data_IF_009196113013
#
_entry.id   IF_009196113013
#
_cell.length_a   1.000
_cell.length_b   1.000
_cell.length_c   1.000
_cell.angle_alpha   90.00
_cell.angle_beta   90.00
_cell.angle_gamma   90.00
#
_symmetry.space_group_name_H-M   'P 1'
#
loop_
_entity.id
_entity.type
_entity.pdbx_description
1 polymer ?
#
# COMPACT_ATOMS: atom_id res chain seq x y z
N UNK A 1 43.47 14.14 9.86
CA UNK A 1 43.44 13.47 11.37
C UNK A 1 41.83 12.89 11.22
N UNK A 2 41.44 11.53 11.60
CA UNK A 2 40.14 11.42 11.55
C UNK A 2 39.05 11.76 12.89
N UNK A 3 38.05 12.15 12.68
CA UNK A 3 37.44 12.87 13.39
C UNK A 3 36.05 11.95 14.00
N UNK A 4 35.72 12.02 14.99
CA UNK A 4 34.48 11.09 15.71
C UNK A 4 33.32 12.40 15.53
N UNK A 5 32.56 12.39 14.92
CA UNK A 5 31.41 13.39 15.07
C UNK A 5 29.81 12.56 15.06
N UNK A 6 29.25 14.00 15.86
CA UNK A 6 27.23 12.96 15.55
C UNK A 6 26.80 13.81 14.33
N UNK A 7 25.83 13.48 14.24
CA UNK A 7 24.92 13.88 12.94
C UNK A 7 23.90 15.08 13.55
N UNK A 8 23.89 16.40 13.82
CA UNK A 8 22.73 17.29 13.95
C UNK A 8 21.36 17.37 12.92
N UNK A 9 21.33 16.44 11.97
CA UNK A 9 20.71 16.78 11.50
C UNK A 9 20.70 15.43 10.10
N UNK A 10 19.46 14.99 9.65
CA UNK A 10 19.80 13.91 8.82
C UNK A 10 20.89 14.69 7.34
N UNK A 11 21.31 13.47 6.86
CA UNK A 11 22.29 13.92 5.70
C UNK A 11 23.41 12.82 5.47
N UNK A 12 24.05 13.37 4.31
CA UNK A 12 24.50 11.51 3.14
C UNK A 12 26.50 12.52 3.20
N UNK A 13 26.69 11.04 4.42
CA UNK A 13 28.31 11.52 4.29
C UNK A 13 28.60 9.48 4.15
N UNK A 14 28.99 9.28 2.87
CA UNK A 14 28.98 7.61 2.30
C UNK A 14 27.87 7.24 2.25
N UNK A 15 27.17 7.19 3.24
CA UNK A 15 26.03 6.82 2.70
C UNK A 15 24.97 7.76 4.03
N UNK A 16 23.18 7.52 4.05
CA UNK A 16 22.31 8.34 4.82
C UNK A 16 22.50 8.21 6.16
N UNK A 17 23.18 9.26 6.78
CA UNK A 17 22.70 9.52 8.41
C UNK A 17 21.87 10.07 8.86
N UNK A 18 20.85 9.10 10.26
CA UNK A 18 20.42 10.19 10.69
C UNK A 18 20.94 11.08 11.75
N UNK A 19 19.95 12.04 12.46
CA UNK A 19 20.15 12.72 13.22
C UNK A 19 20.59 11.89 14.32
N UNK A 20 21.58 11.93 15.35
CA UNK A 20 22.22 11.88 16.46
C UNK A 20 23.12 10.87 16.13
N UNK A 21 23.42 9.96 14.80
CA UNK A 21 24.20 9.21 14.23
C UNK A 21 25.63 9.27 14.27
N UNK A 22 26.68 8.73 15.50
CA UNK A 22 28.17 8.72 15.53
C UNK A 22 28.80 7.96 14.49
N UNK A 23 29.63 8.66 13.44
CA UNK A 23 30.88 8.16 12.54
C UNK A 23 31.69 8.95 12.95
N UNK A 24 32.96 8.19 12.31
CA UNK A 24 33.90 8.78 11.74
C UNK A 24 33.98 9.52 10.58
N UNK A 25 34.89 10.90 10.53
CA UNK A 25 35.08 11.46 9.02
C UNK A 25 36.74 11.16 8.65
N UNK A 26 36.77 11.14 8.12
CA UNK A 26 38.13 10.58 7.24
C UNK A 26 39.19 11.65 7.21
N UNK A 27 38.56 13.01 6.73
CA UNK A 27 38.95 14.49 6.47
C UNK A 27 38.67 15.80 7.29
N UNK A 28 39.23 16.51 7.63
CA UNK A 28 38.69 17.98 7.82
C UNK A 28 38.03 18.39 7.11
N UNK A 29 37.94 18.28 5.67
CA UNK A 29 37.16 19.20 5.28
C UNK A 29 35.54 18.33 4.76
N UNK A 30 35.65 17.49 5.20
CA UNK A 30 34.32 16.63 5.04
C UNK A 30 33.34 16.70 6.37
N UNK A 31 34.20 17.59 7.55
CA UNK A 31 33.50 17.95 8.70
C UNK A 31 32.29 19.15 8.21
N UNK A 32 31.22 19.12 8.85
CA UNK A 32 30.67 20.65 8.60
C UNK A 32 29.63 20.69 10.10
N UNK A 33 30.26 22.44 10.67
CA UNK A 33 29.57 22.53 12.15
C UNK A 33 28.16 22.90 12.06
N UNK A 34 27.64 22.87 10.84
CA UNK A 34 26.39 23.30 10.57
C UNK A 34 25.22 21.74 10.22
N UNK A 35 26.43 20.61 10.42
CA UNK A 35 25.66 19.59 10.31
C UNK A 35 26.22 18.25 11.11
N UNK A 36 27.44 18.50 11.73
CA UNK A 36 28.24 17.85 12.84
C UNK A 36 28.49 17.89 13.65
N UNK A 37 28.88 17.74 15.13
CA UNK A 37 29.62 18.05 16.30
C UNK A 37 30.49 16.79 16.49
N UNK A 38 31.58 17.85 17.15
CA UNK A 38 33.01 16.95 17.37
C UNK A 38 32.40 15.94 18.51
N UNK A 39 32.87 14.69 18.66
CA UNK A 39 32.27 13.91 19.54
C UNK A 39 33.41 12.93 20.48
N UNK A 40 33.84 13.30 21.98
CA UNK A 40 35.05 12.52 22.55
C UNK A 40 34.69 11.34 22.26
N UNK A 41 35.83 10.70 22.14
CA UNK A 41 35.70 9.11 21.70
C UNK A 41 35.06 8.69 23.16
N UNK A 42 35.25 8.89 24.32
CA UNK A 42 34.41 8.50 26.05
C UNK A 42 32.99 8.58 25.46
N UNK A 43 32.71 10.27 24.98
CA UNK A 43 31.01 10.12 24.98
C UNK A 43 30.49 9.14 23.56
N UNK A 44 31.21 8.76 22.78
CA UNK A 44 30.77 7.85 22.08
C UNK A 44 30.76 6.40 22.31
N UNK A 45 31.71 5.74 22.80
CA UNK A 45 32.43 4.78 23.61
C UNK A 45 30.69 4.57 25.17
N UNK A 46 30.24 5.40 25.52
CA UNK A 46 29.40 5.62 26.49
C UNK A 46 27.75 5.34 25.42
N UNK A 47 27.95 5.93 24.62
CA UNK A 47 26.74 5.98 23.73
C UNK A 47 26.16 4.45 22.94
N UNK A 48 27.38 4.02 22.52
CA UNK A 48 27.79 2.15 22.24
C UNK A 48 27.52 1.28 22.95
N UNK A 49 28.03 1.82 24.55
CA UNK A 49 27.78 1.37 25.66
C UNK A 49 26.44 0.83 26.17
N UNK A 50 25.21 2.30 25.97
CA UNK A 50 24.05 2.20 26.10
C UNK A 50 23.29 1.77 25.37
N UNK A 51 23.61 2.20 24.03
CA UNK A 51 22.55 1.19 23.22
C UNK A 51 23.02 -0.69 23.08
N UNK A 52 24.08 -0.94 23.50
CA UNK A 52 24.49 -2.29 24.02
C UNK A 52 24.09 -2.72 25.22
N UNK A 53 23.85 -1.49 26.47
CA UNK A 53 22.78 -2.34 27.96
C UNK A 53 22.19 -2.39 27.28
N UNK A 54 21.06 -1.63 26.69
CA UNK A 54 19.61 -1.99 25.59
C UNK A 54 19.49 -3.32 26.09
N UNK A 55 19.03 -3.91 26.44
CA UNK A 55 18.65 -5.65 26.66
C UNK A 55 18.14 -6.45 24.85
N UNK A 56 18.84 -7.12 24.97
CA UNK A 56 19.02 -7.59 23.47
C UNK A 56 17.11 -8.02 22.70
N UNK A 57 16.13 -8.38 24.13
CA UNK A 57 15.08 -8.13 24.23
C UNK A 57 14.28 -6.83 23.92
N UNK A 58 14.56 -5.94 23.98
CA UNK A 58 14.34 -4.48 23.72
C UNK A 58 15.04 -4.06 21.79
N UNK A 59 15.84 -4.65 21.66
CA UNK A 59 16.39 -4.03 20.26
C UNK A 59 15.34 -4.15 19.08
N UNK A 60 14.14 -5.51 19.36
CA UNK A 60 13.13 -5.53 18.35
C UNK A 60 11.84 -5.37 19.03
N UNK A 61 11.97 -5.18 19.98
CA UNK A 61 10.42 -4.58 20.62
C UNK A 61 9.77 -2.91 19.69
N UNK A 62 9.87 -3.26 19.33
CA UNK A 62 8.44 -2.10 18.73
C UNK A 62 7.70 -1.50 19.90
N UNK A 63 7.87 -0.56 20.59
CA UNK A 63 7.07 0.11 21.85
C UNK A 63 5.73 -0.33 21.78
N UNK A 64 5.05 -1.56 20.92
CA UNK A 64 3.15 -1.54 20.39
C UNK A 64 2.92 -2.72 20.83
N UNK A 65 3.50 -4.20 21.72
CA UNK A 65 3.18 -5.53 21.37
C UNK A 65 1.92 -5.53 22.69
N UNK A 66 1.61 -4.85 23.68
CA UNK A 66 0.56 -5.32 24.13
C UNK A 66 -0.93 -5.25 23.57
N UNK A 67 -0.74 -3.62 22.65
CA UNK A 67 -1.96 -3.24 21.93
C UNK A 67 -2.27 -4.04 20.62
N UNK A 68 -0.95 -4.54 20.43
CA UNK A 68 -1.36 -5.32 19.00
C UNK A 68 -1.92 -6.98 19.20
N UNK A 69 -1.50 -7.65 20.31
CA UNK A 69 -1.72 -8.49 20.40
C UNK A 69 -3.82 -8.94 20.33
N UNK A 70 -4.04 -8.55 21.02
CA UNK A 70 -5.49 -8.27 21.23
C UNK A 70 -5.78 -7.26 20.19
N UNK A 71 -5.59 -6.56 19.46
CA UNK A 71 -6.18 -6.17 18.45
C UNK A 71 -5.95 -6.84 17.21
N UNK A 72 -4.67 -8.05 16.92
CA UNK A 72 -4.96 -9.19 16.35
C UNK A 72 -5.94 -10.22 16.37
N UNK A 73 -6.15 -10.91 17.79
CA UNK A 73 -7.10 -11.64 18.11
C UNK A 73 -8.55 -11.00 17.61
N UNK A 74 -8.92 -9.59 18.56
CA UNK A 74 -9.90 -9.05 17.33
C UNK A 74 -10.27 -9.44 15.68
N UNK A 75 -9.35 -8.99 15.25
CA UNK A 75 -9.19 -8.93 13.71
C UNK A 75 -9.39 -10.21 12.89
N UNK A 76 -8.41 -11.12 13.87
CA UNK A 76 -9.11 -12.77 13.29
C UNK A 76 -10.45 -13.25 13.36
N UNK A 77 -10.95 -12.96 14.69
CA UNK A 77 -12.18 -12.77 14.84
C UNK A 77 -13.48 -12.42 13.66
N UNK A 78 -12.63 -11.25 13.23
CA UNK A 78 -13.66 -10.25 12.08
C UNK A 78 -13.54 -10.70 10.77
N UNK A 79 -12.48 -11.50 10.55
CA UNK A 79 -12.06 -12.37 9.67
C UNK A 79 -12.87 -13.55 9.13
N UNK A 80 -12.84 -14.21 10.44
CA UNK A 80 -13.73 -15.23 10.24
C UNK A 80 -14.78 -14.96 10.21
N UNK A 81 -15.94 -14.30 10.79
CA UNK A 81 -16.97 -13.62 10.47
C UNK A 81 -17.43 -13.14 9.09
N UNK A 82 -16.13 -12.67 8.45
CA UNK A 82 -16.52 -12.06 6.92
C UNK A 82 -16.13 -13.39 6.23
N UNK A 83 -15.16 -14.27 6.49
CA UNK A 83 -15.12 -15.55 5.58
C UNK A 83 -16.73 -16.35 5.59
N UNK A 84 -17.58 -16.57 6.82
CA UNK A 84 -18.83 -17.29 6.76
C UNK A 84 -19.88 -16.69 6.11
N UNK A 85 -19.61 -15.16 5.84
CA UNK A 85 -20.56 -14.47 5.39
C UNK A 85 -20.22 -14.61 3.87
N UNK A 86 -18.96 -14.92 3.40
CA UNK A 86 -18.62 -15.00 1.76
C UNK A 86 -19.20 -16.31 1.49
N UNK A 87 -18.87 -17.71 2.55
CA UNK A 87 -19.40 -18.57 2.52
C UNK A 87 -21.02 -18.88 1.75
N UNK A 88 -21.80 -17.79 2.72
CA UNK A 88 -23.13 -17.90 2.73
C UNK A 88 -23.29 -17.18 1.58
N UNK A 89 -22.88 -15.94 1.17
CA UNK A 89 -22.74 -15.18 0.06
C UNK A 89 -22.24 -16.44 -1.64
N UNK A 90 -21.93 -17.42 -1.33
CA UNK A 90 -21.18 -18.12 -2.12
C UNK A 90 -22.12 -19.66 -2.36
N UNK A 91 -22.66 -20.33 -1.36
CA UNK A 91 -23.54 -20.97 -1.40
C UNK A 91 -25.18 -20.51 -1.58
N UNK A 92 -25.19 -19.14 -1.38
CA UNK A 92 -26.62 -18.56 -1.90
C UNK A 92 -26.14 -18.31 -3.59
N UNK A 93 -25.32 -18.48 -4.14
CA UNK A 93 -25.23 -18.27 -5.44
C UNK A 93 -25.40 -19.98 -6.32
N UNK A 94 -25.54 -20.81 -5.82
CA UNK A 94 -25.42 -22.14 -5.85
C UNK A 94 -25.98 -23.30 -5.77
N UNK A 95 -27.22 -23.23 -7.13
CA UNK A 95 -28.06 -23.88 -7.57
C UNK A 95 -27.65 -24.29 -8.74
N UNK A 96 -28.11 -25.41 -9.42
CA UNK A 96 -26.96 -26.57 -9.73
C UNK A 96 -26.42 -26.32 -10.99
N UNK A 97 -25.20 -27.15 -11.21
CA UNK A 97 -24.07 -27.35 -12.13
C UNK A 97 -25.22 -28.35 -13.64
N UNK A 98 -24.95 -27.78 -14.71
CA UNK A 98 -24.66 -28.25 -15.72
C UNK A 98 -23.27 -27.70 -16.40
N UNK A 99 -22.81 -28.92 -17.33
CA UNK A 99 -21.51 -28.33 -17.49
C UNK A 99 -21.22 -28.23 -19.19
N UNK A 100 -20.92 -26.90 -19.06
CA UNK A 100 -19.80 -26.29 -20.38
C UNK A 100 -19.49 -25.31 -20.59
N UNK A 101 -18.27 -24.52 -20.33
CA UNK A 101 -17.75 -23.25 -21.10
C UNK A 101 -17.96 -22.15 -20.85
N UNK A 102 -16.98 -21.09 -20.40
CA UNK A 102 -16.05 -19.66 -20.73
C UNK A 102 -17.26 -18.77 -19.92
N UNK A 103 -15.91 -17.77 -19.00
CA UNK A 103 -16.03 -16.75 -19.10
C UNK A 103 -17.45 -15.86 -18.23
N UNK A 104 -17.78 -15.84 -17.26
CA UNK A 104 -18.53 -15.13 -16.88
C UNK A 104 -18.37 -14.34 -15.54
N UNK A 105 -17.35 -13.72 -14.84
CA UNK A 105 -17.79 -12.62 -14.03
C UNK A 105 -19.23 -12.42 -13.75
N UNK A 106 -20.36 -12.91 -12.75
CA UNK A 106 -21.24 -12.77 -12.64
C UNK A 106 -21.47 -11.46 -11.21
N UNK A 107 -21.82 -10.38 -12.03
CA UNK A 107 -21.61 -9.21 -11.60
C UNK A 107 -22.99 -8.77 -12.44
N UNK A 108 -24.02 -8.36 -11.98
CA UNK A 108 -25.32 -8.19 -12.76
C UNK A 108 -25.06 -7.61 -13.79
N UNK A 109 -26.16 -7.53 -14.51
CA UNK A 109 -25.99 -7.03 -15.96
C UNK A 109 -26.24 -5.65 -15.92
N UNK A 110 -25.60 -4.91 -15.81
CA UNK A 110 -25.60 -3.19 -15.72
C UNK A 110 -25.94 -2.79 -16.70
N UNK A 111 -27.13 -2.06 -16.55
CA UNK A 111 -27.94 -1.34 -17.66
C UNK A 111 -26.86 -0.26 -18.47
N UNK A 112 -27.17 -0.29 -20.02
CA UNK A 112 -26.03 1.08 -20.43
C UNK A 112 -26.24 2.48 -20.03
N UNK A 113 -27.15 2.76 -19.08
CA UNK A 113 -27.17 3.87 -18.21
C UNK A 113 -26.17 3.82 -17.08
N UNK A 114 -26.55 2.73 -16.71
CA UNK A 114 -25.35 2.64 -15.23
C UNK A 114 -23.94 2.16 -15.43
N UNK A 115 -23.68 1.61 -16.93
CA UNK A 115 -22.27 1.93 -16.99
C UNK A 115 -21.63 2.81 -17.41
N UNK A 116 -22.82 3.72 -18.39
CA UNK A 116 -22.29 5.34 -18.74
C UNK A 116 -22.39 6.16 -17.40
N UNK A 117 -22.73 5.81 -15.99
CA UNK A 117 -22.37 6.72 -15.16
C UNK A 117 -21.04 6.27 -14.21
N UNK A 118 -20.54 4.74 -14.21
CA UNK A 118 -19.17 4.52 -13.84
C UNK A 118 -18.54 4.77 -15.05
N UNK A 119 -18.46 5.23 -15.67
CA UNK A 119 -17.79 6.22 -16.81
C UNK A 119 -17.19 7.63 -16.62
N UNK A 120 -18.52 8.36 -15.58
CA UNK A 120 -18.38 9.76 -15.65
C UNK A 120 -17.97 9.87 -13.92
N UNK A 121 -18.27 8.05 -13.34
CA UNK A 121 -17.70 8.25 -11.52
C UNK A 121 -15.72 8.18 -11.93
N UNK A 122 -15.68 9.40 -11.24
CA UNK A 122 -13.91 9.43 -11.24
C UNK A 122 -13.74 8.29 -9.74
N UNK A 123 -14.41 7.97 -8.96
CA UNK A 123 -13.97 6.44 -8.26
C UNK A 123 -14.13 5.54 -9.03
N UNK A 124 -14.30 5.46 -10.16
CA UNK A 124 -14.34 4.27 -10.54
C UNK A 124 -12.84 3.93 -11.43
N UNK A 125 -12.24 3.27 -11.50
CA UNK A 125 -10.97 2.31 -12.81
C UNK A 125 -11.35 2.44 -13.91
N UNK A 126 -10.62 3.05 -14.78
CA UNK A 126 -10.70 2.77 -16.14
C UNK A 126 -11.22 1.15 -16.78
N UNK A 127 -10.46 0.75 -15.86
CA UNK A 127 -10.37 -1.28 -16.56
C UNK A 127 -11.74 -1.46 -15.86
N UNK A 128 -12.55 -1.57 -15.00
CA UNK A 128 -13.48 -1.10 -14.31
C UNK A 128 -14.59 -1.09 -15.44
N UNK A 129 -14.72 0.20 -15.74
CA UNK A 129 -15.53 0.36 -16.61
C UNK A 129 -15.24 0.09 -17.96
N UNK A 130 -14.21 0.13 -18.34
CA UNK A 130 -14.24 -0.85 -19.88
C UNK A 130 -14.76 -1.97 -19.59
N UNK A 131 -14.31 -3.33 -18.82
CA UNK A 131 -14.95 -4.40 -18.78
C UNK A 131 -16.56 -4.60 -18.90
N UNK A 132 -16.78 -3.46 -17.86
CA UNK A 132 -18.68 -3.33 -17.77
C UNK A 132 -19.27 -2.75 -19.22
N UNK A 133 -18.50 -1.79 -19.66
CA UNK A 133 -18.81 -1.61 -21.33
C UNK A 133 -18.67 -2.41 -22.17
N UNK A 134 -17.84 -3.07 -22.17
CA UNK A 134 -17.34 -4.43 -23.16
C UNK A 134 -18.63 -5.64 -22.80
N UNK A 135 -19.19 -6.10 -22.07
CA UNK A 135 -20.60 -6.54 -21.90
C UNK A 135 -21.58 -6.06 -22.51
N UNK A 136 -21.85 -4.56 -22.86
CA UNK A 136 -22.72 -3.82 -23.46
C UNK A 136 -22.08 -3.76 -25.05
N UNK A 137 -21.35 -3.61 -25.17
CA UNK A 137 -20.80 -3.07 -26.55
C UNK A 137 -20.32 -4.43 -27.60
N UNK A 138 -19.79 -5.10 -26.75
CA UNK A 138 -19.35 -6.46 -27.68
C UNK A 138 -17.91 -6.06 -27.88
N UNK A 139 -17.99 -6.64 -29.24
CA UNK A 139 -16.46 -6.06 -30.34
C UNK A 139 -16.65 -4.98 -30.87
N UNK A 140 -17.61 -4.40 -30.72
CA UNK A 140 -17.54 -2.88 -30.93
C UNK A 140 -16.85 -1.84 -29.74
N UNK A 141 -15.98 -2.34 -28.79
CA UNK A 141 -15.51 -1.13 -27.74
C UNK A 141 -14.07 -0.64 -28.26
N UNK A 142 -14.36 1.14 -28.29
CA UNK A 142 -13.53 1.72 -28.56
C UNK A 142 -12.44 1.45 -27.61
N UNK A 143 -10.88 2.10 -27.95
CA UNK A 143 -9.98 2.38 -27.22
C UNK A 143 -9.81 3.29 -26.15
N UNK A 144 -10.36 4.16 -26.42
CA UNK A 144 -10.87 5.13 -25.04
C UNK A 144 -11.32 5.70 -24.14
N UNK A 145 -11.67 6.24 -23.06
CA UNK A 145 -12.92 6.21 -22.42
C UNK A 145 -13.92 7.15 -23.12
N UNK A 146 -13.87 8.24 -23.88
CA UNK A 146 -14.63 8.72 -24.62
C UNK A 146 -15.48 8.28 -25.31
N UNK A 147 -14.42 7.63 -26.58
CA UNK A 147 -15.66 6.96 -27.47
C UNK A 147 -16.51 5.83 -26.72
N UNK A 148 -15.93 5.01 -25.62
CA UNK A 148 -16.64 4.14 -25.28
C UNK A 148 -17.84 4.97 -24.24
N UNK A 149 -17.35 5.98 -23.77
CA UNK A 149 -18.75 6.62 -23.11
C UNK A 149 -20.19 7.12 -24.08
N UNK A 150 -19.43 7.65 -25.73
CA UNK A 150 -20.23 7.56 -27.16
C UNK A 150 -20.95 6.66 -27.26
N UNK A 151 -20.43 5.56 -27.72
CA UNK A 151 -20.84 4.37 -28.06
C UNK A 151 -22.20 3.93 -26.78
N UNK A 152 -21.59 3.86 -25.83
CA UNK A 152 -22.77 3.29 -24.47
C UNK A 152 -24.26 5.10 -24.97
N UNK A 153 -23.94 5.89 -24.97
CA UNK A 153 -25.31 7.01 -25.20
C UNK A 153 -25.82 6.68 -26.31
N UNK A 154 -25.71 6.01 -27.67
CA UNK A 154 -25.53 5.76 -28.98
C UNK A 154 -26.51 4.74 -28.43
N UNK A 155 -25.67 3.62 -27.62
CA UNK A 155 -26.61 2.04 -27.41
C UNK A 155 -27.99 2.23 -26.64
N UNK A 156 -27.67 3.38 -25.64
CA UNK A 156 -28.74 3.76 -24.51
C UNK A 156 -30.22 4.68 -25.10
N UNK A 157 -29.68 5.00 -26.48
CA UNK A 157 -30.34 5.48 -27.49
C UNK A 157 -31.66 5.39 -28.19
N UNK A 158 -30.89 4.15 -28.85
CA UNK A 158 -31.73 2.81 -29.11
C UNK A 158 -32.60 2.33 -28.93
N UNK A 159 -34.42 2.41 -29.18
CA UNK A 159 -35.03 1.92 -28.77
C UNK A 159 -35.17 0.55 -28.56
#
# INVERSE_FOLDING_TARGET
MTKLVRALRAGVYGHLREEGDIFEVAEDRHFSKAWMEEVSKNEAAKQRKAEQAVPEAERGVATSTIADNAVIEALKADLAARDAEIDRLKRGKKAPAEPKTASSSDEPEKTPAEVLAMGSDGNVEFMTFKAAARKILGDALPATKAEIIAALEDKATQP
#
